data_IF_573683481947
#
_entry.id   IF_573683481947
#
_cell.length_a   1.000
_cell.length_b   1.000
_cell.length_c   1.000
_cell.angle_alpha   90.00
_cell.angle_beta   90.00
_cell.angle_gamma   90.00
#
_symmetry.space_group_name_H-M   'P 1'
#
loop_
_entity.id
_entity.type
_entity.pdbx_description
1 polymer ?
#
# COMPACT_ATOMS: atom_id res chain seq x y z
N UNK A 1 -4.85 -5.44 -17.60
CA UNK A 1 -4.24 -6.52 -16.98
C UNK A 1 -3.89 -5.56 -15.82
N UNK A 2 -4.28 -5.90 -14.66
CA UNK A 2 -4.35 -5.28 -13.50
C UNK A 2 -2.70 -5.63 -12.25
N UNK A 3 -1.91 -4.79 -12.26
CA UNK A 3 -0.76 -4.89 -12.14
C UNK A 3 -0.62 -4.56 -11.16
N UNK A 4 -1.50 -5.64 -9.47
CA UNK A 4 -0.94 -5.67 -8.21
C UNK A 4 -0.75 -7.26 -8.30
N UNK A 5 0.62 -7.14 -7.87
CA UNK A 5 1.40 -8.52 -7.13
C UNK A 5 1.30 -8.42 -5.79
N UNK A 6 0.18 -9.38 -4.93
CA UNK A 6 0.78 -9.50 -3.49
C UNK A 6 2.00 -10.58 -3.99
N UNK A 7 2.78 -10.33 -2.65
CA UNK A 7 4.25 -11.23 -2.56
C UNK A 7 3.89 -12.71 -2.86
N UNK A 8 4.75 -13.12 -4.10
CA UNK A 8 4.90 -14.64 -4.11
C UNK A 8 6.32 -15.10 -3.47
N UNK A 9 6.60 -15.80 -2.51
CA UNK A 9 7.41 -16.23 -1.92
C UNK A 9 7.12 -17.14 -1.65
N UNK A 10 7.37 -18.13 -2.14
CA UNK A 10 7.79 -20.00 -1.60
C UNK A 10 7.98 -19.96 -0.22
N UNK A 11 6.73 -20.90 0.00
CA UNK A 11 7.08 -20.80 2.13
C UNK A 11 6.89 -19.44 2.99
N UNK A 12 6.18 -17.86 1.95
CA UNK A 12 5.50 -16.95 2.27
C UNK A 12 3.87 -16.86 2.14
N UNK A 13 3.12 -16.94 3.04
CA UNK A 13 1.88 -16.99 2.93
C UNK A 13 1.13 -15.59 3.65
N UNK A 14 0.36 -14.83 3.30
CA UNK A 14 -0.69 -13.83 4.03
C UNK A 14 -1.31 -14.97 4.83
N UNK A 15 -1.48 -14.13 6.37
CA UNK A 15 -1.76 -14.97 6.93
C UNK A 15 -2.96 -13.86 7.97
N UNK A 16 -3.98 -14.75 8.31
CA UNK A 16 -4.89 -13.72 9.51
C UNK A 16 -4.71 -12.90 10.19
N UNK A 17 -4.97 -11.79 10.45
CA UNK A 17 -4.13 -10.86 11.13
C UNK A 17 -2.66 -9.78 10.54
N UNK A 18 -2.90 -9.77 9.31
CA UNK A 18 -1.46 -9.52 8.71
C UNK A 18 -2.17 -8.14 8.00
N UNK A 19 -1.01 -6.81 7.47
CA UNK A 19 -1.52 -5.76 7.07
C UNK A 19 -1.27 -5.66 5.39
N UNK A 20 -2.57 -5.26 5.00
CA UNK A 20 -2.42 -5.35 3.12
C UNK A 20 -1.74 -3.91 3.46
N UNK A 21 -0.77 -2.93 3.27
CA UNK A 21 -1.07 -1.94 3.02
C UNK A 21 -1.05 -0.98 1.09
N UNK A 22 -1.69 0.07 1.43
CA UNK A 22 -1.37 0.66 -0.03
C UNK A 22 -0.81 1.83 -0.12
N UNK A 23 -0.01 2.01 -1.02
CA UNK A 23 1.00 2.94 -0.92
C UNK A 23 0.41 4.01 -2.36
N UNK A 24 0.72 5.42 -2.41
CA UNK A 24 0.40 5.52 -3.16
C UNK A 24 1.87 7.15 -3.75
N UNK A 25 1.96 7.44 -4.66
CA UNK A 25 2.58 8.32 -5.42
C UNK A 25 2.04 10.06 -4.40
N UNK A 26 2.30 10.75 -4.36
CA UNK A 26 1.78 12.08 -3.35
C UNK A 26 2.98 12.76 -3.24
N UNK A 27 2.49 14.44 -3.61
CA UNK A 27 2.60 15.55 -3.57
C UNK A 27 1.98 16.80 -2.41
N UNK A 28 2.32 17.17 -1.38
CA UNK A 28 1.87 18.30 -0.47
C UNK A 28 1.76 19.60 -1.20
N UNK A 29 0.69 19.79 -1.63
CA UNK A 29 0.41 20.96 -2.02
C UNK A 29 0.09 22.22 -1.31
N UNK A 30 0.57 23.59 -1.52
CA UNK A 30 0.09 24.59 -0.87
C UNK A 30 -1.52 24.72 0.05
N UNK A 31 -1.99 25.46 0.97
CA UNK A 31 -3.40 25.47 1.04
C UNK A 31 -3.97 26.19 -0.06
N UNK A 32 -4.94 25.42 0.09
CA UNK A 32 -6.19 26.31 -0.59
C UNK A 32 -5.48 26.02 -2.74
N UNK A 33 -4.28 25.31 -2.97
CA UNK A 33 -4.07 25.27 -4.12
C UNK A 33 -5.48 24.11 -4.99
N UNK A 34 -6.09 23.99 -4.76
CA UNK A 34 -7.15 23.17 -5.62
C UNK A 34 -8.30 23.97 -5.03
N UNK A 35 -8.13 25.49 -4.59
CA UNK A 35 -9.37 25.83 -4.47
C UNK A 35 -9.77 26.63 -5.82
N UNK A 36 -8.73 26.40 -7.10
CA UNK A 36 -9.56 27.45 -7.87
C UNK A 36 -8.87 25.83 -9.48
N UNK A 37 -9.54 26.16 -10.21
CA UNK A 37 -9.24 25.15 -11.80
C UNK A 37 -8.06 25.36 -11.90
N UNK A 38 -6.93 24.65 -12.23
CA UNK A 38 -5.73 25.31 -12.50
C UNK A 38 -5.37 24.53 -13.85
N UNK A 39 -4.41 24.71 -14.67
CA UNK A 39 -3.53 24.43 -15.90
C UNK A 39 -2.90 23.26 -15.75
N UNK A 40 -2.76 22.39 -16.69
CA UNK A 40 -1.67 21.10 -16.08
C UNK A 40 -0.16 21.81 -15.56
N UNK A 41 -0.06 22.91 -17.00
CA UNK A 41 1.18 23.73 -16.55
C UNK A 41 1.59 24.33 -15.22
N UNK A 42 0.79 24.70 -14.44
CA UNK A 42 0.45 25.09 -12.92
C UNK A 42 0.77 23.79 -12.25
N UNK A 43 -0.06 23.09 -12.57
CA UNK A 43 -0.08 21.85 -11.63
C UNK A 43 1.44 20.93 -11.44
N UNK A 44 2.02 20.74 -12.81
CA UNK A 44 3.32 20.17 -12.96
C UNK A 44 4.14 21.03 -12.49
N UNK A 45 4.18 22.49 -12.46
CA UNK A 45 5.44 23.46 -11.57
C UNK A 45 4.98 23.13 -10.56
N UNK A 46 4.02 23.03 -9.51
CA UNK A 46 3.64 22.76 -8.29
C UNK A 46 3.96 21.45 -7.91
N UNK A 47 4.09 20.43 -8.76
CA UNK A 47 3.98 19.64 -8.01
C UNK A 47 6.29 19.44 -7.86
N UNK A 48 6.48 19.83 -9.18
CA UNK A 48 7.98 19.79 -9.42
C UNK A 48 8.62 20.76 -7.82
N UNK A 49 8.09 22.00 -7.78
CA UNK A 49 8.46 22.56 -6.50
C UNK A 49 8.09 21.44 -5.41
N UNK A 50 6.94 21.36 -5.18
CA UNK A 50 7.02 19.87 -3.84
C UNK A 50 8.17 18.83 -4.25
N UNK A 51 8.81 17.99 -5.09
CA UNK A 51 9.48 17.29 -5.27
C UNK A 51 11.03 18.12 -5.31
N UNK A 52 11.53 19.01 -5.08
CA UNK A 52 12.28 20.00 -4.58
C UNK A 52 12.54 20.42 -3.13
N UNK A 53 11.26 20.40 -2.25
CA UNK A 53 11.46 20.97 -0.87
C UNK A 53 10.91 19.16 0.07
N UNK A 54 11.26 18.30 -0.73
CA UNK A 54 11.11 16.83 -0.47
C UNK A 54 9.42 16.85 0.32
N UNK A 55 8.34 17.80 -0.17
CA UNK A 55 7.24 17.22 -0.06
C UNK A 55 6.47 16.55 -1.38
N UNK A 56 7.23 16.04 -2.32
CA UNK A 56 5.95 14.62 -2.69
C UNK A 56 6.96 13.46 -2.92
N UNK A 57 6.48 12.43 -2.99
CA UNK A 57 7.26 11.03 -2.85
C UNK A 57 6.14 9.96 -2.78
N UNK A 58 6.65 8.70 -1.95
CA UNK A 58 6.15 7.68 -1.81
C UNK A 58 4.82 7.58 -0.21
N UNK A 59 3.65 7.55 -0.11
CA UNK A 59 3.36 7.82 1.10
C UNK A 59 2.04 6.21 1.25
N UNK A 60 2.11 5.46 2.34
CA UNK A 60 1.06 4.94 3.19
C UNK A 60 -0.44 5.70 3.10
N UNK A 61 -1.39 5.04 2.45
CA UNK A 61 -2.49 5.91 1.97
C UNK A 61 -4.30 5.08 3.23
N UNK A 62 -3.48 3.75 3.09
CA UNK A 62 -4.49 2.92 3.99
C UNK A 62 -3.96 1.45 3.63
N UNK A 63 -4.37 0.63 4.23
CA UNK A 63 -5.07 -0.52 4.04
C UNK A 63 -5.99 -1.44 4.25
N UNK A 64 -5.78 -2.87 4.32
CA UNK A 64 -6.57 -3.98 4.91
C UNK A 64 -5.86 -5.09 6.21
N UNK A 65 -6.87 -4.94 7.03
CA UNK A 65 -6.34 -5.66 8.10
C UNK A 65 -6.53 -7.10 7.62
N UNK A 66 -6.38 -7.99 7.54
CA UNK A 66 -6.59 -9.26 6.64
C UNK A 66 -7.45 -10.39 7.48
N UNK A 67 -8.36 -10.82 7.84
CA UNK A 67 -9.60 -11.71 8.57
C UNK A 67 -9.54 -12.89 7.76
N UNK A 68 -9.47 -13.22 6.46
CA UNK A 68 -9.22 -14.25 5.71
C UNK A 68 -8.98 -14.14 3.94
N UNK A 69 -8.18 -15.11 3.58
CA UNK A 69 -7.98 -15.57 2.36
C UNK A 69 -8.19 -16.30 1.90
N UNK A 70 -9.20 -16.41 0.47
CA UNK A 70 -9.66 -17.19 -0.11
C UNK A 70 -8.96 -17.50 -1.40
N UNK A 71 -8.51 -18.72 -1.71
CA UNK A 71 -8.29 -19.45 -2.25
C UNK A 71 -9.36 -19.74 -3.40
N UNK A 72 -9.01 -18.92 -4.81
CA UNK A 72 -10.32 -19.45 -5.34
C UNK A 72 -10.63 -20.97 -6.97
N UNK A 73 -8.99 -20.93 -6.08
CA UNK A 73 -8.49 -22.88 -7.04
C UNK A 73 -9.62 -23.49 -6.50
N UNK A 74 -9.92 -23.36 -4.94
CA UNK A 74 -10.45 -24.42 -4.33
C UNK A 74 -11.60 -24.84 -4.38
N UNK A 75 -12.43 -23.27 -4.24
CA UNK A 75 -13.89 -23.34 -4.38
C UNK A 75 -14.48 -22.87 -5.66
N UNK A 76 -14.01 -22.33 -6.91
CA UNK A 76 -14.39 -21.69 -7.96
C UNK A 76 -14.72 -20.32 -7.52
N UNK A 77 -15.02 -19.03 -8.63
CA UNK A 77 -15.08 -18.11 -8.49
C UNK A 77 -16.87 -17.82 -7.74
N UNK A 78 -17.86 -18.25 -9.07
CA UNK A 78 -19.36 -18.22 -8.39
C UNK A 78 -19.59 -18.81 -7.21
N UNK A 79 -19.13 -19.72 -6.47
CA UNK A 79 -19.31 -20.15 -5.12
C UNK A 79 -18.44 -19.33 -4.23
N UNK A 80 -17.08 -18.55 -4.51
CA UNK A 80 -16.78 -17.56 -3.71
C UNK A 80 -17.70 -16.63 -3.44
N UNK A 81 -17.98 -15.94 -4.70
CA UNK A 81 -18.90 -14.61 -5.03
C UNK A 81 -20.31 -14.86 -4.21
N UNK A 82 -20.75 -16.23 -4.20
CA UNK A 82 -22.17 -16.40 -3.34
C UNK A 82 -21.47 -16.40 -1.73
N UNK A 83 -20.74 -16.97 -1.44
CA UNK A 83 -20.12 -17.02 -0.42
C UNK A 83 -19.60 -15.79 0.86
N UNK A 84 -18.84 -15.07 -0.14
CA UNK A 84 -18.60 -13.56 -0.10
C UNK A 84 -18.77 -12.75 -1.08
N UNK A 85 -19.90 -12.17 -1.51
CA UNK A 85 -20.52 -11.24 -2.17
C UNK A 85 -19.63 -9.71 -2.59
N UNK A 86 -18.56 -9.13 -1.19
CA UNK A 86 -18.09 -8.60 -1.51
C UNK A 86 -16.14 -8.92 -2.13
N UNK A 87 -15.99 -10.17 -2.33
CA UNK A 87 -14.95 -10.55 -2.48
C UNK A 87 -14.98 -9.81 -4.08
N UNK A 88 -15.32 -9.38 -4.79
CA UNK A 88 -15.73 -8.75 -6.54
C UNK A 88 -14.76 -7.61 -6.57
N UNK A 89 -15.04 -6.58 -5.11
CA UNK A 89 -13.81 -5.20 -4.74
C UNK A 89 -12.84 -5.92 -3.69
N UNK A 90 -12.64 -6.69 -3.43
CA UNK A 90 -11.55 -7.12 -2.96
C UNK A 90 -9.73 -7.01 -3.84
N UNK A 91 -8.81 -6.71 -3.10
CA UNK A 91 -7.75 -7.37 -3.79
C UNK A 91 -7.62 -8.27 -4.19
N UNK A 92 -7.59 -8.76 -5.59
CA UNK A 92 -7.08 -9.53 -6.11
C UNK A 92 -5.53 -10.08 -6.12
N UNK A 93 -5.15 -11.04 -6.74
CA UNK A 93 -3.76 -11.80 -7.00
C UNK A 93 -3.89 -12.63 -7.89
N UNK A 94 -3.49 -12.57 -8.76
CA UNK A 94 -2.79 -13.98 -9.83
C UNK A 94 -1.09 -14.64 -9.14
N UNK A 95 -1.20 -15.74 -8.92
CA UNK A 95 0.02 -16.74 -8.97
C UNK A 95 0.44 -17.11 -10.02
N UNK A 96 1.53 -17.49 -10.51
CA UNK A 96 2.08 -18.18 -11.51
C UNK A 96 1.57 -19.04 -11.61
N UNK A 97 0.96 -19.68 -12.57
CA UNK A 97 -0.27 -20.59 -13.36
C UNK A 97 -0.60 -21.31 -12.02
N UNK A 98 -1.44 -20.30 -11.62
CA UNK A 98 -2.54 -20.35 -10.27
C UNK A 98 -3.87 -19.71 -10.52
N UNK A 99 -5.06 -19.64 -9.86
CA UNK A 99 -6.10 -19.65 -10.28
C UNK A 99 -6.06 -18.02 -8.68
N UNK A 100 -6.53 -16.79 -9.52
CA UNK A 100 -7.03 -16.17 -8.43
C UNK A 100 -6.93 -16.10 -6.72
N UNK A 101 -6.31 -15.56 -5.99
CA UNK A 101 -6.85 -15.20 -4.75
C UNK A 101 -7.07 -14.16 -4.39
N UNK A 102 -8.32 -14.02 -3.58
CA UNK A 102 -8.73 -12.62 -2.86
C UNK A 102 -8.57 -12.46 -1.32
N UNK A 103 -8.41 -11.43 -1.10
CA UNK A 103 -8.17 -10.86 0.84
C UNK A 103 -9.37 -10.59 0.77
N UNK A 104 -10.30 -10.87 2.12
CA UNK A 104 -11.00 -10.20 2.38
C UNK A 104 -10.44 -9.53 4.05
N UNK A 105 -11.33 -8.49 4.55
CA UNK A 105 -10.66 -7.94 5.91
C UNK A 105 -11.43 -6.68 6.21
N UNK A 106 -11.06 -6.08 6.89
CA UNK A 106 -11.52 -4.61 7.82
C UNK A 106 -10.25 -3.93 6.67
N UNK A 107 -11.15 -3.10 5.87
CA UNK A 107 -10.21 -1.89 5.26
C UNK A 107 -10.19 -1.04 6.10
N UNK A 108 -9.10 0.04 5.98
CA UNK A 108 -8.99 1.54 6.33
C UNK A 108 -7.88 2.62 5.38
N UNK A 109 -8.76 3.75 6.08
CA UNK A 109 -7.90 4.65 5.18
C UNK A 109 -7.30 5.50 6.38
N UNK A 110 -5.98 5.98 6.05
CA UNK A 110 -5.54 7.04 6.97
C UNK A 110 -6.05 8.43 6.88
N UNK A 111 -6.23 9.09 8.13
CA UNK A 111 -6.57 10.32 8.07
C UNK A 111 -5.45 11.55 7.44
N UNK A 112 -4.68 11.04 7.72
CA UNK A 112 -2.90 11.63 6.93
C UNK A 112 -2.29 10.81 6.60
N UNK A 113 -1.77 11.10 4.77
CA UNK A 113 -0.50 9.89 4.88
C UNK A 113 0.27 9.79 5.19
N UNK A 114 1.06 8.42 5.81
CA UNK A 114 2.12 8.35 6.14
C UNK A 114 3.29 8.24 5.05
N UNK A 115 4.27 9.30 5.09
CA UNK A 115 5.22 9.52 4.50
C UNK A 115 6.00 8.24 4.69
N UNK A 116 6.61 7.31 3.04
CA UNK A 116 7.60 6.39 3.45
C UNK A 116 8.88 6.43 2.62
N UNK A 117 8.82 7.74 1.84
CA UNK A 117 9.65 8.22 0.78
C UNK A 117 9.78 9.13 0.76
N UNK A 118 10.88 10.13 0.41
CA UNK A 118 10.53 10.93 -0.77
C UNK A 118 10.59 11.03 -2.13
N UNK A 119 10.65 12.48 -2.85
CA UNK A 119 11.20 11.87 -4.48
C UNK A 119 11.88 11.30 -5.06
N UNK A 120 13.19 11.18 -4.49
CA UNK A 120 14.42 10.57 -4.71
C UNK A 120 14.90 9.01 -4.24
N UNK A 121 13.48 8.63 -3.86
CA UNK A 121 13.42 6.93 -3.35
C UNK A 121 14.20 6.78 -1.86
N UNK A 122 14.44 7.37 -1.53
CA UNK A 122 15.11 7.87 -0.36
C UNK A 122 13.74 7.45 1.09
N UNK A 123 13.94 6.16 1.60
CA UNK A 123 13.23 6.00 2.75
C UNK A 123 13.37 7.36 3.75
N UNK A 124 11.95 7.48 4.67
CA UNK A 124 12.08 8.50 5.65
C UNK A 124 12.64 7.74 6.73
N UNK A 125 12.74 8.35 7.85
CA UNK A 125 13.25 7.85 9.66
C UNK A 125 12.35 7.05 9.89
N UNK A 126 11.43 7.84 9.78
CA UNK A 126 10.11 6.80 10.28
C UNK A 126 9.78 5.38 9.82
N UNK A 127 9.99 5.11 9.03
CA UNK A 127 9.59 4.47 7.74
C UNK A 127 10.86 3.57 8.01
N UNK A 128 11.60 4.00 8.36
CA UNK A 128 13.45 2.68 8.64
C UNK A 128 12.58 2.72 9.93
N UNK A 129 12.60 3.23 10.91
CA UNK A 129 12.07 2.80 12.15
C UNK A 129 10.42 1.59 12.39
N UNK A 130 9.67 1.62 11.74
CA UNK A 130 8.67 0.90 11.38
C UNK A 130 8.92 -0.03 10.66
N UNK A 131 10.03 -0.58 9.82
CA UNK A 131 9.83 -1.48 9.62
C UNK A 131 11.30 -2.71 9.04
N UNK A 132 12.32 -1.60 9.82
CA UNK A 132 14.03 -1.45 10.23
C UNK A 132 14.66 -1.12 8.59
N UNK A 133 15.93 -1.09 8.76
CA UNK A 133 16.29 0.00 7.47
C UNK A 133 16.95 -1.32 6.60
N UNK A 134 17.15 -2.53 7.06
CA UNK A 134 17.52 -3.41 5.60
C UNK A 134 15.90 -3.44 4.69
N UNK A 135 14.83 -3.68 5.62
CA UNK A 135 13.65 -3.41 4.63
C UNK A 135 13.22 -2.32 4.15
N UNK A 136 13.57 -1.19 4.67
CA UNK A 136 13.33 -0.33 4.22
C UNK A 136 14.25 -0.04 2.93
N UNK A 137 15.01 0.17 2.88
CA UNK A 137 16.03 0.70 1.33
C UNK A 137 15.80 -0.72 0.89
N UNK A 138 15.49 -1.94 0.87
CA UNK A 138 15.12 -2.61 -0.06
C UNK A 138 13.98 -2.45 -0.64
N UNK A 139 12.98 -2.23 -0.08
CA UNK A 139 11.43 -1.64 -0.59
C UNK A 139 11.98 -0.53 -1.46
N UNK A 140 12.38 0.61 -0.85
CA UNK A 140 13.38 1.81 -1.80
C UNK A 140 13.74 1.09 -3.40
N UNK A 141 14.88 0.48 -2.94
CA UNK A 141 15.29 -0.12 -4.31
C UNK A 141 14.61 -0.79 -5.65
N UNK A 142 13.32 -1.02 -5.24
CA UNK A 142 12.54 -2.03 -5.78
C UNK A 142 11.42 -1.10 -6.27
N UNK A 143 11.59 0.30 -5.88
CA UNK A 143 10.51 1.44 -6.60
C UNK A 143 9.23 1.19 -5.97
N UNK A 144 9.32 0.40 -4.78
CA UNK A 144 7.94 0.39 -4.12
C UNK A 144 6.57 -0.52 -4.64
N UNK A 145 7.26 -0.97 -6.21
CA UNK A 145 6.31 -1.97 -7.22
C UNK A 145 6.14 -3.22 -6.31
N UNK A 146 7.43 -4.14 -5.66
CA UNK A 146 7.29 -5.37 -5.08
C UNK A 146 6.82 -5.60 -3.91
N UNK A 147 5.79 -5.57 -3.56
CA UNK A 147 4.60 -5.92 -1.91
C UNK A 147 5.78 -7.32 -1.81
N UNK A 148 5.91 -6.94 -0.90
CA UNK A 148 6.86 -7.92 -0.39
C UNK A 148 6.23 -8.56 0.81
N UNK A 149 5.91 -9.66 1.97
CA UNK A 149 5.77 -9.82 3.51
C UNK A 149 7.09 -9.42 4.02
N UNK A 150 6.61 -8.36 4.79
CA UNK A 150 7.41 -7.51 5.49
C UNK A 150 6.85 -7.82 6.50
N UNK A 151 8.20 -8.73 7.58
CA UNK A 151 7.58 -8.99 9.23
C UNK A 151 7.82 -7.72 9.83
N UNK A 152 6.97 -7.38 10.68
CA UNK A 152 7.01 -6.15 11.43
C UNK A 152 6.93 -6.88 12.91
N UNK A 153 8.26 -6.36 13.54
CA UNK A 153 8.43 -6.56 15.02
C UNK A 153 6.64 -6.76 15.51
N UNK A 154 6.24 -5.70 15.27
CA UNK A 154 5.26 -4.92 16.52
C UNK A 154 3.90 -4.37 15.52
N UNK A 155 3.02 -5.13 15.17
CA UNK A 155 2.32 -4.95 14.19
C UNK A 155 1.18 -3.38 14.90
N UNK A 156 1.30 -3.49 16.05
CA UNK A 156 0.71 -2.31 17.23
C UNK A 156 1.02 -1.27 17.12
N UNK A 157 2.40 -0.97 17.31
CA UNK A 157 3.25 0.33 16.91
C UNK A 157 2.92 0.50 15.42
N UNK A 158 2.57 -0.04 14.20
CA UNK A 158 2.51 0.11 13.23
C UNK A 158 0.71 0.80 13.14
N UNK A 159 -0.38 0.48 14.00
CA UNK A 159 -1.24 0.75 13.87
C UNK A 159 -1.22 2.01 14.64
N UNK A 160 -0.49 2.18 15.81
CA UNK A 160 -0.62 3.31 16.46
C UNK A 160 -0.20 3.88 15.65
N UNK A 161 1.49 4.42 14.97
CA UNK A 161 1.71 4.93 14.19
C UNK A 161 0.96 5.55 12.46
N UNK A 162 0.15 4.68 12.64
CA UNK A 162 -0.69 4.99 11.50
C UNK A 162 -2.20 5.86 11.80
N UNK A 163 -2.83 5.22 12.73
CA UNK A 163 -3.61 6.11 14.01
C UNK A 163 -4.02 6.59 14.39
N UNK A 164 -2.58 7.22 15.38
CA UNK A 164 -2.27 8.28 16.48
C UNK A 164 -2.82 9.20 15.60
N UNK A 165 -3.35 10.33 16.80
CA UNK A 165 -3.50 11.67 16.38
C UNK A 165 -2.42 12.25 16.86
#
# INVERSE_FOLDING_TARGET
MPKGRLPYKKNKKLEENDLLLFMAGLAEYPEKFWSKRRRLREIKKAFRESQVKGKAGIFIVGGIIIDEIIDISKVGWKNSIRRYPNIIYSPHYYRKNDYPVAVIGKGFLLRKPFKISTSKLKPTKNFIELIGKENAYNTARNNYRRTRIIYVKDIDTIIEQLFSY
#
